data_IF_733654338251
#
_entry.id   IF_733654338251
#
_cell.length_a   1.000
_cell.length_b   1.000
_cell.length_c   1.000
_cell.angle_alpha   90.00
_cell.angle_beta   90.00
_cell.angle_gamma   90.00
#
_symmetry.space_group_name_H-M   'P 1'
#
loop_
_entity.id
_entity.type
_entity.pdbx_description
1 polymer ?
#
# COMPACT_ATOMS: atom_id res chain seq x y z
N UNK A 1 -25.31 -36.48 -40.59
CA UNK A 1 -24.71 -37.14 -39.44
C UNK A 1 -23.84 -35.97 -39.13
N UNK A 2 -23.99 -35.50 -37.67
CA UNK A 2 -23.27 -35.11 -36.99
C UNK A 2 -22.79 -33.36 -37.18
N UNK A 3 -23.00 -32.27 -36.82
CA UNK A 3 -23.16 -31.93 -35.90
C UNK A 3 -21.33 -31.64 -34.91
N UNK A 4 -22.13 -30.31 -34.45
CA UNK A 4 -21.10 -29.69 -33.48
C UNK A 4 -21.07 -28.22 -33.51
N UNK A 5 -21.75 -27.19 -33.24
CA UNK A 5 -22.19 -26.46 -32.48
C UNK A 5 -21.22 -26.65 -30.92
N UNK A 6 -20.23 -25.42 -30.91
CA UNK A 6 -20.68 -25.09 -29.24
C UNK A 6 -20.15 -23.35 -28.96
N UNK A 7 -20.89 -22.77 -28.45
CA UNK A 7 -21.09 -22.19 -27.36
C UNK A 7 -20.15 -20.41 -27.82
N UNK A 8 -21.11 -19.73 -28.26
CA UNK A 8 -21.05 -18.43 -28.18
C UNK A 8 -20.95 -17.83 -26.69
N UNK A 9 -20.12 -16.80 -26.36
CA UNK A 9 -19.72 -16.20 -25.67
C UNK A 9 -20.58 -15.99 -24.29
N UNK A 10 -21.13 -16.93 -23.91
CA UNK A 10 -22.49 -15.98 -22.86
C UNK A 10 -22.79 -15.64 -21.60
N UNK A 11 -21.07 -15.55 -21.01
CA UNK A 11 -20.74 -14.59 -20.01
C UNK A 11 -20.38 -13.47 -20.28
N UNK A 12 -21.21 -13.06 -20.80
CA UNK A 12 -21.01 -11.46 -20.62
C UNK A 12 -20.95 -10.86 -19.19
N UNK A 13 -19.38 -10.46 -18.23
CA UNK A 13 -19.99 -10.31 -17.12
C UNK A 13 -21.17 -8.80 -16.67
N UNK A 14 -21.87 -9.34 -16.00
CA UNK A 14 -22.73 -8.04 -15.52
C UNK A 14 -21.81 -7.12 -14.58
N UNK A 15 -21.98 -5.66 -15.24
CA UNK A 15 -21.23 -5.03 -14.84
C UNK A 15 -22.57 -3.92 -14.24
N UNK A 16 -22.60 -4.18 -12.87
CA UNK A 16 -23.69 -3.19 -12.20
C UNK A 16 -22.99 -1.42 -12.49
N UNK A 17 -24.09 -0.71 -12.79
CA UNK A 17 -23.70 0.82 -12.96
C UNK A 17 -24.16 1.34 -11.57
N UNK A 18 -22.84 2.17 -11.60
CA UNK A 18 -22.63 3.01 -10.07
C UNK A 18 -24.16 4.14 -10.36
N UNK A 19 -24.65 4.31 -11.12
CA UNK A 19 -25.76 5.29 -11.37
C UNK A 19 -27.21 4.37 -12.26
N UNK A 20 -28.07 3.71 -11.25
CA UNK A 20 -29.06 3.26 -12.30
C UNK A 20 -29.77 4.40 -13.38
N UNK A 21 -29.81 4.96 -13.07
CA UNK A 21 -30.64 6.42 -14.37
C UNK A 21 -29.17 5.80 -15.61
N UNK A 22 -28.55 5.55 -15.75
CA UNK A 22 -27.18 5.67 -16.64
C UNK A 22 -28.04 4.56 -17.46
N UNK A 23 -27.64 5.07 -19.07
CA UNK A 23 -28.19 4.26 -20.16
C UNK A 23 -27.25 2.90 -20.52
N UNK A 24 -27.33 1.61 -20.88
CA UNK A 24 -26.53 0.79 -20.93
C UNK A 24 -24.94 1.29 -22.16
N UNK A 25 -24.42 1.37 -22.24
CA UNK A 25 -23.07 2.00 -23.07
C UNK A 25 -22.89 0.71 -23.11
N UNK A 26 -22.33 0.41 -24.74
CA UNK A 26 -21.11 -0.83 -25.30
C UNK A 26 -20.10 -0.41 -24.60
N UNK A 27 -19.96 1.21 -25.08
CA UNK A 27 -18.36 1.82 -24.50
C UNK A 27 -17.93 1.40 -23.29
N UNK A 28 -16.22 1.21 -23.21
CA UNK A 28 -15.78 1.05 -21.67
C UNK A 28 -16.37 2.17 -21.05
N UNK A 29 -16.81 2.75 -19.45
CA UNK A 29 -17.34 3.86 -19.08
C UNK A 29 -15.84 4.72 -18.84
N UNK A 30 -16.45 6.21 -18.84
CA UNK A 30 -15.00 6.76 -18.78
C UNK A 30 -14.31 6.71 -17.01
N UNK A 31 -13.02 6.44 -17.07
CA UNK A 31 -12.60 6.26 -15.68
C UNK A 31 -13.11 6.23 -14.70
N UNK A 32 -13.41 7.18 -14.34
CA UNK A 32 -14.18 8.06 -12.99
C UNK A 32 -15.78 7.25 -13.14
N UNK A 33 -16.40 6.17 -14.28
CA UNK A 33 -17.75 5.39 -13.88
C UNK A 33 -17.29 3.98 -13.54
N UNK A 34 -16.06 4.01 -13.86
CA UNK A 34 -15.66 2.12 -13.40
C UNK A 34 -15.85 1.74 -12.28
N UNK A 35 -16.33 1.02 -11.67
CA UNK A 35 -15.95 0.05 -10.29
C UNK A 35 -14.38 0.04 -10.73
N UNK A 36 -13.84 1.14 -10.28
CA UNK A 36 -12.18 0.37 -9.89
C UNK A 36 -12.01 -0.07 -8.43
N UNK A 37 -12.10 -0.98 -7.59
CA UNK A 37 -11.87 -1.17 -6.51
C UNK A 37 -10.26 -0.97 -6.09
N UNK A 38 -9.81 -0.49 -6.95
CA UNK A 38 -8.39 0.04 -6.51
C UNK A 38 -7.94 1.36 -5.56
N UNK A 39 -8.65 2.42 -6.61
CA UNK A 39 -8.88 3.59 -5.89
C UNK A 39 -9.87 4.27 -4.88
N UNK A 40 -10.10 4.11 -3.68
CA UNK A 40 -11.10 4.45 -2.69
C UNK A 40 -11.01 6.37 -3.29
N UNK A 41 -11.86 7.02 -4.15
CA UNK A 41 -11.95 7.99 -4.60
C UNK A 41 -13.24 8.75 -2.89
N UNK A 42 -13.41 9.84 -3.13
CA UNK A 42 -14.36 10.79 -2.26
C UNK A 42 -15.66 10.23 -2.98
N UNK A 43 -16.81 9.79 -2.32
CA UNK A 43 -17.91 9.14 -3.16
C UNK A 43 -18.83 11.13 -4.10
N UNK A 44 -19.19 10.54 -4.65
CA UNK A 44 -19.96 11.85 -5.82
C UNK A 44 -20.89 12.55 -5.10
N UNK A 45 -21.77 12.14 -3.79
CA UNK A 45 -21.87 13.11 -3.19
C UNK A 45 -21.09 13.72 -2.23
N UNK A 46 -20.15 13.47 -1.26
CA UNK A 46 -19.00 14.20 -1.33
C UNK A 46 -18.44 15.64 -1.64
N UNK A 47 -18.16 15.46 -3.32
CA UNK A 47 -17.51 16.13 -4.48
C UNK A 47 -18.93 16.75 -4.28
N UNK A 48 -20.33 16.62 -4.33
CA UNK A 48 -21.20 17.60 -4.91
C UNK A 48 -20.96 18.63 -4.04
N UNK A 49 -20.86 18.35 -2.35
CA UNK A 49 -21.21 18.99 -1.38
C UNK A 49 -19.99 19.87 -1.00
N UNK A 50 -18.78 19.45 -1.75
CA UNK A 50 -17.71 20.20 -1.24
C UNK A 50 -17.60 21.29 -2.71
N UNK A 51 -18.16 21.04 -3.43
CA UNK A 51 -17.94 21.85 -5.06
C UNK A 51 -19.18 22.74 -4.90
N UNK A 52 -20.21 22.80 -4.05
CA UNK A 52 -21.56 23.87 -3.86
C UNK A 52 -20.73 24.65 -2.36
N UNK A 53 -19.96 24.30 -2.15
CA UNK A 53 -19.23 25.11 -1.25
C UNK A 53 -17.90 26.17 -1.35
N UNK A 54 -17.68 25.50 -2.42
CA UNK A 54 -16.56 26.38 -3.91
C UNK A 54 -14.75 25.70 -2.71
N UNK A 55 -15.34 24.64 -2.12
CA UNK A 55 -13.96 23.52 -1.61
C UNK A 55 -13.05 22.88 -3.14
N UNK A 56 -11.99 23.88 -3.47
CA UNK A 56 -11.35 22.42 -5.01
C UNK A 56 -10.54 21.34 -4.13
N UNK A 57 -10.86 20.05 -5.00
CA UNK A 57 -10.41 19.14 -4.92
C UNK A 57 -8.84 19.13 -4.50
N UNK A 58 -8.49 18.23 -3.33
CA UNK A 58 -7.06 18.23 -3.32
C UNK A 58 -6.36 17.37 -4.62
N UNK A 59 -4.95 17.79 -5.18
CA UNK A 59 -4.02 17.17 -5.79
C UNK A 59 -3.64 16.25 -5.08
N UNK A 60 -3.85 14.67 -5.19
CA UNK A 60 -3.40 13.55 -4.52
C UNK A 60 -1.88 13.25 -4.44
N UNK A 61 -1.69 13.64 -6.07
CA UNK A 61 -0.58 12.85 -6.54
C UNK A 61 1.04 14.10 -5.62
N UNK A 62 0.80 15.36 -5.86
CA UNK A 62 0.97 16.24 -5.48
C UNK A 62 1.24 16.07 -3.72
N UNK A 63 0.24 15.65 -3.15
CA UNK A 63 0.57 15.73 -1.51
C UNK A 63 0.72 14.42 -1.29
N UNK A 64 0.95 13.47 -2.00
CA UNK A 64 1.58 12.10 -1.64
C UNK A 64 3.11 12.31 -1.72
N UNK A 65 2.97 12.97 -2.88
CA UNK A 65 5.00 13.20 -3.26
C UNK A 65 5.49 14.02 -1.90
N UNK A 66 4.65 15.43 -1.51
CA UNK A 66 5.01 16.25 -0.29
C UNK A 66 5.53 15.50 0.89
N UNK A 67 4.48 14.59 1.02
CA UNK A 67 4.47 13.77 2.60
C UNK A 67 5.84 12.51 2.26
N UNK A 68 5.74 11.66 1.45
CA UNK A 68 7.05 11.11 1.27
C UNK A 68 8.73 12.06 1.32
N UNK A 69 8.92 12.91 0.87
CA UNK A 69 9.38 13.90 0.91
C UNK A 69 10.11 14.89 1.82
N UNK A 70 9.30 14.79 2.81
CA UNK A 70 9.07 15.33 4.22
C UNK A 70 9.80 15.09 4.82
N UNK A 71 9.57 13.05 4.96
CA UNK A 71 9.62 11.81 5.56
C UNK A 71 11.70 12.06 5.02
N UNK A 72 11.68 11.65 3.71
CA UNK A 72 13.17 11.65 3.48
C UNK A 72 14.04 12.80 4.13
N UNK A 73 13.43 13.86 3.92
CA UNK A 73 14.07 15.43 4.66
C UNK A 73 14.21 15.19 6.02
N UNK A 74 13.52 14.76 7.05
CA UNK A 74 13.65 14.38 8.52
C UNK A 74 14.92 12.78 8.56
N UNK A 75 14.91 12.22 7.67
CA UNK A 75 15.73 11.04 7.74
C UNK A 75 17.19 11.51 7.33
N UNK A 76 17.12 12.65 6.21
CA UNK A 76 18.47 13.33 5.62
C UNK A 76 18.83 14.17 6.92
N UNK A 77 17.99 15.05 7.89
CA UNK A 77 18.48 15.71 8.79
C UNK A 77 18.90 14.84 10.19
N UNK A 78 18.42 14.00 10.30
CA UNK A 78 19.12 12.74 11.33
C UNK A 78 19.70 12.19 10.76
N UNK A 79 20.70 11.98 10.08
CA UNK A 79 21.68 11.18 9.31
C UNK A 79 21.51 9.68 9.06
N UNK A 80 20.02 9.14 8.84
CA UNK A 80 19.40 7.84 8.83
C UNK A 80 19.62 7.88 7.12
N UNK A 81 19.81 6.01 7.53
CA UNK A 81 19.91 5.82 6.27
C UNK A 81 18.28 5.23 5.38
N UNK A 82 17.29 5.24 6.40
CA UNK A 82 16.21 4.69 6.28
C UNK A 82 15.23 4.71 6.96
N UNK A 83 13.79 4.25 6.72
CA UNK A 83 13.19 3.97 8.30
C UNK A 83 12.08 2.75 7.47
N UNK A 84 11.68 1.87 8.70
CA UNK A 84 10.57 0.91 8.24
C UNK A 84 9.66 1.10 9.51
N UNK A 85 8.64 1.31 8.48
CA UNK A 85 7.10 1.60 8.94
C UNK A 85 5.97 0.24 8.96
N UNK A 86 5.54 0.21 10.45
CA UNK A 86 4.94 -0.88 10.66
C UNK A 86 3.17 -0.39 11.41
N UNK A 87 3.36 0.98 11.58
CA UNK A 87 1.81 1.31 11.95
C UNK A 87 1.14 1.42 11.05
N UNK A 88 0.33 0.70 10.36
CA UNK A 88 -1.17 1.19 9.47
C UNK A 88 -1.15 2.56 9.04
N UNK A 89 -1.29 3.91 9.89
CA UNK A 89 -1.31 5.31 10.02
C UNK A 89 -0.07 5.61 9.42
N UNK A 90 1.11 5.58 9.81
CA UNK A 90 2.56 6.01 9.48
C UNK A 90 2.53 5.38 8.12
N UNK A 91 2.31 4.07 7.95
CA UNK A 91 1.77 3.58 6.12
C UNK A 91 1.11 4.53 5.27
N UNK A 92 0.06 4.33 5.95
CA UNK A 92 -0.66 5.58 5.06
C UNK A 92 -0.13 6.74 4.68
N UNK A 93 0.40 7.37 5.51
CA UNK A 93 0.91 9.19 5.61
C UNK A 93 1.91 8.84 4.43
N UNK A 94 2.98 7.70 4.53
CA UNK A 94 3.95 7.53 3.79
C UNK A 94 3.46 7.80 1.97
N UNK A 95 2.92 6.66 2.28
CA UNK A 95 2.49 6.10 0.81
C UNK A 95 0.72 5.67 0.26
N UNK A 96 0.14 7.31 1.24
CA UNK A 96 -1.54 6.95 0.71
C UNK A 96 -2.33 5.50 0.59
N UNK A 97 -1.54 4.55 1.07
CA UNK A 97 -1.82 2.87 0.44
C UNK A 97 -2.78 2.59 1.85
N UNK A 98 -4.03 2.41 1.36
CA UNK A 98 -5.10 1.80 3.21
C UNK A 98 -5.50 0.08 2.57
N UNK A 99 -5.01 -1.15 3.36
CA UNK A 99 -5.25 -2.26 3.53
C UNK A 99 -5.67 -2.72 4.69
N UNK A 100 -6.67 -3.27 4.53
CA UNK A 100 -7.57 -3.84 5.90
C UNK A 100 -7.03 -2.73 7.45
N UNK A 101 -7.24 -1.61 7.20
CA UNK A 101 -6.45 -0.59 8.23
C UNK A 101 -6.93 -0.74 9.59
N UNK A 102 -8.26 -1.30 10.30
CA UNK A 102 -8.41 -1.62 11.31
C UNK A 102 -7.47 -2.92 12.00
N UNK A 103 -7.85 -4.05 10.84
CA UNK A 103 -6.97 -5.34 11.41
C UNK A 103 -4.98 -4.79 11.39
N UNK A 104 -4.71 -4.46 10.59
CA UNK A 104 -3.34 -4.01 10.48
C UNK A 104 -2.92 -3.02 11.98
N UNK A 105 -3.60 -2.56 12.68
CA UNK A 105 -3.38 -1.58 13.87
C UNK A 105 -3.34 -2.42 14.94
N UNK A 106 -3.50 -3.80 15.13
CA UNK A 106 -3.24 -5.21 15.79
C UNK A 106 -2.56 -6.51 15.19
N UNK A 107 -2.45 -6.45 14.04
CA UNK A 107 -1.50 -7.18 13.50
C UNK A 107 -0.48 -6.41 12.65
N UNK A 108 0.70 -6.73 12.92
CA UNK A 108 1.58 -6.23 12.37
C UNK A 108 2.19 -7.70 11.06
N UNK A 109 1.11 -7.35 9.80
CA UNK A 109 1.40 -8.05 8.83
C UNK A 109 1.65 -7.59 7.19
N UNK A 110 2.03 -5.78 7.83
CA UNK A 110 2.51 -4.88 7.06
C UNK A 110 3.23 -4.06 7.14
N UNK A 111 3.93 -3.43 6.41
CA UNK A 111 5.32 -2.80 7.12
C UNK A 111 6.02 -2.21 5.35
N UNK A 112 6.25 -1.20 5.54
CA UNK A 112 6.86 -0.19 4.72
C UNK A 112 8.56 -0.04 4.70
N UNK A 113 9.71 0.06 3.86
CA UNK A 113 10.87 0.39 3.94
C UNK A 113 10.62 1.15 2.95
N UNK A 114 11.30 2.54 3.87
CA UNK A 114 11.89 3.92 2.95
C UNK A 114 12.93 4.72 3.55
N UNK A 115 13.60 4.21 2.21
CA UNK A 115 14.95 4.48 1.85
C UNK A 115 15.20 5.93 2.57
N UNK A 116 16.45 6.98 2.75
CA UNK A 116 16.69 8.32 2.34
C UNK A 116 16.53 8.41 1.18
N UNK A 117 17.55 7.87 0.27
CA UNK A 117 17.53 7.77 -0.73
C UNK A 117 17.13 6.45 -1.41
N UNK A 118 16.55 6.58 -2.70
CA UNK A 118 16.19 5.16 -3.65
C UNK A 118 14.78 5.15 -3.15
N UNK A 119 14.28 3.59 -3.63
CA UNK A 119 13.02 2.86 -3.87
C UNK A 119 12.58 2.37 -2.69
N UNK A 120 11.40 2.90 -2.73
CA UNK A 120 10.26 2.60 -1.61
C UNK A 120 9.71 0.98 -1.79
N UNK A 121 9.96 0.58 -0.94
CA UNK A 121 9.04 -1.47 -0.70
C UNK A 121 8.24 -1.18 0.28
N UNK A 122 7.09 -1.76 -0.12
CA UNK A 122 5.84 -2.03 0.58
C UNK A 122 5.79 -3.79 0.76
N UNK A 123 5.96 -3.74 1.95
CA UNK A 123 5.53 -5.53 1.94
C UNK A 123 4.29 -5.47 2.34
N UNK A 124 3.33 -6.07 1.55
CA UNK A 124 2.12 -6.13 1.76
C UNK A 124 1.57 -7.73 2.02
N UNK A 125 0.38 -7.62 2.28
CA UNK A 125 -0.15 -8.97 2.68
C UNK A 125 -0.44 -9.83 1.93
N UNK A 126 -0.24 -11.47 1.98
CA UNK A 126 -0.38 -12.06 0.84
C UNK A 126 -2.08 -12.23 0.13
N UNK A 127 -1.40 -12.19 -1.42
CA UNK A 127 -2.23 -11.64 -2.40
C UNK A 127 -3.16 -10.43 -2.37
N UNK A 128 -2.76 -9.50 -1.89
CA UNK A 128 -3.23 -8.45 -1.77
C UNK A 128 -2.27 -7.08 -2.46
N UNK A 129 -1.54 -7.57 -3.18
CA UNK A 129 -0.37 -6.44 -4.08
C UNK A 129 -1.19 -5.58 -5.00
N UNK A 130 -2.19 -6.19 -5.37
CA UNK A 130 -3.12 -5.53 -6.20
C UNK A 130 -3.65 -4.55 -5.75
N UNK A 131 -4.09 -4.43 -4.51
CA UNK A 131 -4.33 -2.82 -4.09
C UNK A 131 -3.52 -1.46 -4.07
N UNK A 132 -2.23 -1.97 -3.92
CA UNK A 132 -0.80 -0.94 -3.73
C UNK A 132 -0.54 -0.48 -5.05
N UNK A 133 -0.81 -1.48 -5.92
CA UNK A 133 -0.19 -1.20 -7.85
C UNK A 133 -0.14 -0.41 -8.28
N UNK A 134 -1.08 0.63 -8.40
CA UNK A 134 -2.22 2.35 -8.86
C UNK A 134 -1.30 3.34 -8.06
N UNK A 135 -0.30 3.05 -7.07
CA UNK A 135 0.42 4.10 -6.13
C UNK A 135 2.04 4.13 -6.74
N UNK A 136 2.41 5.39 -7.73
CA UNK A 136 3.48 5.60 -8.46
C UNK A 136 4.65 5.75 -7.57
N UNK A 137 4.34 5.53 -6.27
CA UNK A 137 5.41 6.14 -5.16
C UNK A 137 5.81 5.00 -4.53
N UNK A 138 5.74 3.75 -4.88
CA UNK A 138 5.52 2.32 -4.69
C UNK A 138 6.42 1.92 -5.67
N UNK A 139 8.21 1.65 -5.44
CA UNK A 139 8.62 0.96 -6.37
C UNK A 139 8.96 -0.59 -6.39
N UNK A 140 8.52 -0.70 -5.29
CA UNK A 140 8.38 -2.61 -5.11
C UNK A 140 7.12 -2.99 -4.45
N UNK A 141 6.53 -4.14 -4.50
CA UNK A 141 5.59 -4.82 -3.57
C UNK A 141 5.90 -6.36 -3.29
N UNK A 142 6.44 -6.09 -2.31
CA UNK A 142 6.82 -7.77 -2.01
C UNK A 142 5.73 -8.82 -0.98
N UNK A 143 5.96 -9.54 -0.56
CA UNK A 143 5.24 -10.56 0.09
C UNK A 143 6.04 -10.43 1.71
N UNK A 144 5.41 -10.56 2.52
CA UNK A 144 5.77 -10.11 4.02
C UNK A 144 6.75 -11.39 4.31
N UNK A 145 7.97 -11.33 4.72
CA UNK A 145 8.55 -12.11 4.94
C UNK A 145 8.30 -13.22 6.32
N UNK A 146 7.62 -12.48 7.31
CA UNK A 146 7.46 -12.30 8.97
C UNK A 146 6.09 -12.75 9.25
N UNK A 147 5.15 -13.48 7.89
CA UNK A 147 3.81 -13.94 7.94
C UNK A 147 4.38 -15.43 8.62
N UNK A 148 5.02 -15.83 8.36
CA UNK A 148 5.45 -17.64 8.28
C UNK A 148 6.10 -17.98 9.75
N UNK A 149 6.13 -16.72 10.71
CA UNK A 149 7.04 -16.83 11.72
C UNK A 149 6.43 -16.83 13.32
N UNK A 150 6.50 -17.69 13.87
CA UNK A 150 5.99 -17.39 15.52
C UNK A 150 6.26 -15.66 15.91
N UNK A 151 5.12 -15.27 16.61
CA UNK A 151 5.25 -13.90 16.92
C UNK A 151 6.57 -13.30 18.32
N UNK A 152 6.68 -14.19 18.75
CA UNK A 152 8.27 -14.30 19.31
C UNK A 152 9.45 -14.11 18.24
N UNK A 153 9.18 -14.82 17.16
CA UNK A 153 10.28 -14.62 16.54
C UNK A 153 10.26 -13.43 15.33
N UNK A 154 9.06 -13.21 14.89
CA UNK A 154 9.17 -11.61 14.39
C UNK A 154 9.42 -10.70 15.29
N UNK A 155 9.30 -10.34 16.84
CA UNK A 155 10.20 -9.84 17.39
C UNK A 155 11.30 -9.59 17.82
N UNK A 156 12.23 -10.75 17.56
CA UNK A 156 13.26 -11.41 17.41
C UNK A 156 13.99 -10.69 15.76
N UNK A 157 13.44 -10.75 14.86
CA UNK A 157 14.04 -10.59 13.64
C UNK A 157 13.66 -8.77 13.37
N UNK A 158 12.62 -8.10 13.59
CA UNK A 158 12.42 -6.68 14.07
C UNK A 158 13.76 -6.03 14.88
N UNK A 159 14.20 -6.94 15.76
CA UNK A 159 15.02 -6.30 16.73
C UNK A 159 16.45 -6.89 16.11
N UNK A 160 16.68 -7.48 14.81
CA UNK A 160 17.81 -8.22 13.98
C UNK A 160 18.09 -7.33 13.17
N UNK A 161 16.94 -6.86 12.52
CA UNK A 161 17.34 -5.93 11.25
C UNK A 161 17.49 -4.32 11.85
N UNK A 162 16.79 -4.03 13.04
CA UNK A 162 17.13 -2.98 13.70
C UNK A 162 18.77 -2.85 13.99
N UNK A 163 19.37 -4.28 14.70
CA UNK A 163 20.76 -4.26 15.13
C UNK A 163 21.53 -4.20 14.17
N UNK A 164 21.31 -5.06 13.03
CA UNK A 164 21.88 -4.98 11.85
C UNK A 164 22.03 -3.76 10.91
N UNK A 165 20.67 -2.71 10.83
CA UNK A 165 20.78 -1.42 10.03
C UNK A 165 21.10 -0.24 10.60
N UNK A 166 21.00 -0.37 11.97
CA UNK A 166 21.38 0.91 13.13
C UNK A 166 23.06 0.55 13.93
N UNK A 167 23.32 -0.66 14.37
CA UNK A 167 24.48 -0.97 14.65
C UNK A 167 25.84 -1.19 13.85
N UNK A 168 26.57 0.14 13.94
CA UNK A 168 27.95 0.12 13.39
C UNK A 168 28.90 -1.61 13.67
N UNK A 169 29.03 -2.17 12.77
CA UNK A 169 29.58 -3.67 12.36
C UNK A 169 30.90 -3.71 14.00
N UNK A 170 31.08 -2.83 14.94
CA UNK A 170 31.80 -3.22 15.95
C UNK A 170 30.92 -3.46 17.32
N UNK A 171 29.45 -3.20 17.38
CA UNK A 171 28.68 -3.32 18.57
C UNK A 171 28.08 -4.94 18.04
N UNK A 172 27.94 -5.50 16.61
CA UNK A 172 27.44 -6.58 16.46
C UNK A 172 28.00 -8.31 17.01
N UNK A 173 29.38 -7.96 17.28
CA UNK A 173 30.57 -8.72 17.93
C UNK A 173 30.10 -8.88 19.27
N UNK A 174 30.16 -8.16 19.69
CA UNK A 174 29.81 -7.98 21.27
C UNK A 174 28.23 -8.49 22.11
N UNK A 175 27.42 -8.03 20.99
CA UNK A 175 25.85 -8.68 21.15
C UNK A 175 25.71 -10.51 21.01
N UNK A 176 26.16 -11.06 19.64
CA UNK A 176 26.66 -12.07 19.59
C UNK A 176 27.30 -12.87 20.87
N UNK A 177 28.65 -12.44 20.95
CA UNK A 177 29.28 -13.23 22.56
C UNK A 177 28.45 -13.34 23.68
N UNK A 178 27.19 -12.47 23.86
CA UNK A 178 26.84 -12.48 25.43
C UNK A 178 25.44 -13.05 25.31
N UNK A 179 24.71 -13.70 24.05
CA UNK A 179 23.39 -14.11 23.69
C UNK A 179 23.39 -15.32 23.40
N UNK A 180 24.67 -15.64 22.66
CA UNK A 180 24.50 -17.17 21.77
C UNK A 180 25.16 -18.13 22.38
N UNK A 181 25.99 -17.95 24.11
CA UNK A 181 26.32 -18.94 24.58
C UNK A 181 25.06 -19.53 25.33
#
# INVERSE_FOLDING_TARGET
>A
MNSRSTATSLFRRYHPKINPHQPHSTKKPPPSEQYDQQTLEPSDLAQQEWQALGLPLPDLAVIRAYRLERIRQQLRRMDYAGIVLFDPINIRYATDTANMQVWCLHNAVRYCFIPTEGPVVLFEFYHCDHISHHLDLIDEIRPPFLLNLPVLVQFLLILAVIATVILPNAQLSAWLSCHVA
#
